data_IF_854572855306
#
_entry.id   IF_854572855306
#
_cell.length_a   1.000
_cell.length_b   1.000
_cell.length_c   1.000
_cell.angle_alpha   90.00
_cell.angle_beta   90.00
_cell.angle_gamma   90.00
#
_symmetry.space_group_name_H-M   'P 1'
#
loop_
_entity.id
_entity.type
_entity.pdbx_description
1 polymer ?
#
# COMPACT_ATOMS: atom_id res chain seq x y z
N UNK A 1 -10.50 1.92 8.72
CA UNK A 1 -10.20 3.18 8.73
C UNK A 1 -9.57 3.75 7.38
N UNK A 2 -10.45 4.42 6.23
CA UNK A 2 -9.75 5.34 5.19
C UNK A 2 -9.06 6.17 5.20
N UNK A 3 -7.52 6.32 4.70
CA UNK A 3 -6.86 7.57 5.12
C UNK A 3 -6.85 8.85 3.90
N UNK A 4 -7.48 9.96 4.46
CA UNK A 4 -7.41 11.06 3.30
C UNK A 4 -6.62 11.60 2.70
N UNK A 5 -6.63 12.57 1.58
CA UNK A 5 -5.72 13.22 0.92
C UNK A 5 -4.67 13.67 1.65
N UNK A 6 -5.08 14.17 3.15
CA UNK A 6 -3.86 15.05 3.95
C UNK A 6 -2.99 13.77 4.24
N UNK A 7 -3.61 12.73 4.53
CA UNK A 7 -2.79 11.43 5.47
C UNK A 7 -2.01 11.27 4.21
N UNK A 8 -2.11 11.17 2.91
CA UNK A 8 -2.07 10.59 1.59
C UNK A 8 -0.71 11.39 1.46
N UNK A 9 -0.79 12.67 1.35
CA UNK A 9 0.51 13.46 1.16
C UNK A 9 1.53 13.76 2.41
N UNK A 10 1.31 14.09 3.31
CA UNK A 10 1.96 13.49 4.31
C UNK A 10 2.92 12.26 4.63
N UNK A 11 2.31 10.83 4.55
CA UNK A 11 2.94 9.52 4.51
C UNK A 11 3.73 9.31 3.18
N UNK A 12 2.76 9.44 2.17
CA UNK A 12 3.51 8.95 1.03
C UNK A 12 4.16 10.27 -0.21
N UNK A 13 4.14 11.70 0.67
CA UNK A 13 4.54 12.62 -0.09
C UNK A 13 4.32 12.54 -1.26
N UNK A 14 2.77 12.36 -1.52
CA UNK A 14 1.69 12.76 -2.75
C UNK A 14 1.18 14.00 -2.25
N UNK A 15 1.15 14.83 -3.83
CA UNK A 15 0.15 15.94 -3.55
C UNK A 15 -0.95 14.95 -4.67
N UNK A 16 -2.31 15.56 -4.52
CA UNK A 16 -3.20 15.25 -5.23
C UNK A 16 -3.60 15.27 -6.93
N UNK A 17 -2.43 15.80 -6.96
CA UNK A 17 -2.07 16.01 -8.67
C UNK A 17 -0.87 14.69 -8.95
N UNK A 18 -0.92 14.12 -8.25
CA UNK A 18 0.31 13.24 -8.40
C UNK A 18 -0.76 11.58 -8.63
N UNK A 19 -1.58 11.57 -8.54
CA UNK A 19 -2.95 10.43 -8.79
C UNK A 19 -4.22 10.91 -9.54
N UNK A 20 -4.90 9.91 -10.04
CA UNK A 20 -6.34 9.79 -10.40
C UNK A 20 -6.88 9.49 -9.49
N UNK A 21 -6.41 8.73 -9.00
CA UNK A 21 -7.65 8.12 -7.50
C UNK A 21 -6.77 6.82 -6.98
N UNK A 22 -7.51 6.82 -5.64
CA UNK A 22 -6.11 6.08 -4.39
C UNK A 22 -7.32 5.62 -3.25
N UNK A 23 -7.11 4.70 -3.00
CA UNK A 23 -7.61 4.28 -1.64
C UNK A 23 -6.60 3.09 -0.77
N UNK A 24 -6.66 4.11 0.69
CA UNK A 24 -5.66 3.99 1.53
C UNK A 24 -6.80 3.12 2.76
N UNK A 25 -6.34 1.87 2.96
CA UNK A 25 -7.19 1.14 4.05
C UNK A 25 -6.09 0.54 5.21
N UNK A 26 -6.85 0.72 6.67
CA UNK A 26 -5.64 0.67 7.25
C UNK A 26 -6.77 0.35 8.80
N UNK A 27 -6.48 -0.97 9.50
CA UNK A 27 -7.49 -1.54 10.63
C UNK A 27 -6.64 -0.22 11.76
N UNK A 28 -8.11 -0.27 12.08
CA UNK A 28 -8.22 1.12 13.55
C UNK A 28 -7.52 0.15 14.47
N UNK A 29 -8.14 -1.16 14.67
CA UNK A 29 -7.58 -2.10 16.32
C UNK A 29 -5.74 -2.05 16.29
N UNK A 30 -5.57 -1.28 17.47
CA UNK A 30 -4.15 -1.02 17.73
C UNK A 30 -3.11 -2.54 17.91
N UNK A 31 -4.11 -4.05 17.77
CA UNK A 31 -3.19 -4.71 18.25
C UNK A 31 -2.63 -5.63 16.65
N UNK A 32 -2.97 -4.95 15.20
CA UNK A 32 -2.49 -5.40 14.25
C UNK A 32 -2.14 -3.95 13.40
N UNK A 33 -1.40 -4.46 12.03
CA UNK A 33 -1.07 -3.37 11.00
C UNK A 33 -1.60 -3.67 9.62
N UNK A 34 -2.34 -4.74 9.78
CA UNK A 34 -3.27 -4.92 8.28
C UNK A 34 -3.38 -3.24 7.79
N UNK A 35 -3.10 -3.31 6.52
CA UNK A 35 -3.21 -1.95 5.51
C UNK A 35 -2.97 -2.46 4.29
N UNK A 36 -3.95 -1.88 3.14
CA UNK A 36 -3.67 -1.90 2.14
C UNK A 36 -3.99 -0.54 1.33
N UNK A 37 -3.71 -0.76 -0.05
CA UNK A 37 -3.64 0.75 -0.48
C UNK A 37 -3.47 0.62 -2.13
N UNK A 38 -4.66 1.20 -2.83
CA UNK A 38 -4.64 1.23 -4.05
C UNK A 38 -4.35 2.61 -5.34
N UNK A 39 -3.39 2.56 -5.83
CA UNK A 39 -3.52 3.98 -6.41
C UNK A 39 -3.71 4.02 -8.03
N UNK A 40 -4.32 4.80 -8.44
CA UNK A 40 -4.54 4.40 -10.22
C UNK A 40 -3.91 6.21 -10.46
N UNK A 41 -2.90 6.06 -11.25
CA UNK A 41 -1.98 6.77 -12.22
C UNK A 41 -3.15 7.29 -13.66
N UNK A 42 -2.83 8.61 -13.83
CA UNK A 42 -3.58 9.24 -15.35
C UNK A 42 -2.77 8.61 -16.42
N UNK A 43 -1.60 7.87 -16.04
CA UNK A 43 -0.84 7.36 -17.45
C UNK A 43 0.28 6.49 -16.89
N UNK A 44 0.80 5.73 -17.54
CA UNK A 44 2.07 5.43 -17.18
C UNK A 44 2.93 5.88 -16.39
N UNK A 45 3.84 6.70 -16.78
CA UNK A 45 4.43 7.98 -16.16
C UNK A 45 4.25 7.92 -14.80
N UNK A 46 2.74 8.18 -14.74
CA UNK A 46 2.64 8.77 -13.34
C UNK A 46 2.23 7.33 -12.58
N UNK A 47 1.56 6.28 -13.17
CA UNK A 47 1.63 5.00 -12.17
C UNK A 47 3.33 4.71 -11.82
N UNK A 48 4.32 4.74 -12.74
CA UNK A 48 5.42 4.79 -12.38
C UNK A 48 6.28 5.20 -10.90
N UNK A 49 5.60 6.66 -10.90
CA UNK A 49 6.36 7.31 -9.79
C UNK A 49 5.30 6.79 -8.80
N UNK A 50 4.32 6.47 -8.52
CA UNK A 50 3.45 6.04 -7.79
C UNK A 50 4.28 4.67 -7.35
N UNK A 51 4.41 3.65 -7.95
CA UNK A 51 4.91 2.47 -7.63
C UNK A 51 6.22 2.85 -6.69
N UNK A 52 7.34 4.09 -7.19
CA UNK A 52 8.21 4.14 -6.45
C UNK A 52 8.11 4.95 -4.80
N UNK A 53 7.18 5.92 -4.82
CA UNK A 53 6.09 6.28 -3.49
C UNK A 53 5.85 4.74 -2.41
N UNK A 54 5.10 4.36 -3.22
CA UNK A 54 4.98 2.97 -2.34
C UNK A 54 6.15 2.28 -1.89
N UNK A 55 7.58 1.93 -3.08
CA UNK A 55 8.10 1.11 -2.43
C UNK A 55 8.99 1.68 -1.33
N UNK A 56 9.11 3.63 -1.46
CA UNK A 56 9.95 4.43 -0.50
C UNK A 56 8.78 4.51 0.93
N UNK A 57 7.79 4.30 0.65
CA UNK A 57 7.12 4.34 1.97
C UNK A 57 6.73 2.81 2.79
N UNK A 58 6.88 1.68 2.25
CA UNK A 58 7.25 0.43 2.54
C UNK A 58 8.90 0.31 3.44
N UNK A 59 9.28 1.08 2.27
CA UNK A 59 10.94 0.74 3.04
C UNK A 59 11.51 1.96 4.27
N UNK A 60 10.34 2.50 4.31
CA UNK A 60 10.38 4.04 5.46
C UNK A 60 9.66 3.10 6.67
N UNK A 61 8.72 2.50 6.23
CA UNK A 61 8.05 1.81 7.60
C UNK A 61 8.91 0.63 8.28
N UNK A 62 9.54 -0.21 7.73
CA UNK A 62 10.54 -1.31 7.83
C UNK A 62 11.71 -0.30 8.67
N UNK A 63 12.39 0.74 8.33
CA UNK A 63 13.22 1.21 9.01
C UNK A 63 13.03 2.27 9.83
N UNK A 64 11.45 2.30 10.03
CA UNK A 64 10.53 3.33 11.53
C UNK A 64 10.54 1.89 12.14
N UNK A 65 10.55 1.03 12.23
CA UNK A 65 9.85 0.05 13.27
C UNK A 65 10.50 -0.52 14.21
N UNK A 66 9.97 -0.13 15.68
CA UNK A 66 10.39 -0.02 16.82
C UNK A 66 10.48 -1.44 17.48
N UNK A 67 11.13 -2.56 17.71
CA UNK A 67 11.27 -3.76 17.83
C UNK A 67 10.23 -4.24 19.12
N UNK A 68 10.46 -3.42 20.29
CA UNK A 68 9.45 -3.58 20.90
C UNK A 68 7.87 -3.62 20.96
N UNK A 69 6.90 -3.18 19.71
CA UNK A 69 6.05 -2.57 19.15
C UNK A 69 5.41 -3.85 18.29
N UNK A 70 4.17 -4.63 18.55
CA UNK A 70 3.63 -5.35 18.00
C UNK A 70 4.79 -6.46 17.02
N UNK A 71 5.92 -7.00 18.12
CA UNK A 71 6.60 -7.95 17.65
C UNK A 71 5.95 -8.79 16.65
N UNK A 72 4.65 -9.12 16.52
CA UNK A 72 4.22 -10.53 16.36
C UNK A 72 3.70 -10.55 14.93
N UNK A 73 3.52 -8.83 14.72
CA UNK A 73 3.21 -8.11 13.46
C UNK A 73 4.35 -7.75 12.56
N UNK A 74 5.53 -7.50 12.85
CA UNK A 74 6.28 -7.19 11.88
C UNK A 74 6.54 -8.06 10.95
N UNK A 75 6.56 -9.84 11.01
CA UNK A 75 6.74 -10.18 9.75
C UNK A 75 5.60 -9.67 8.35
N UNK A 76 4.47 -9.92 9.00
CA UNK A 76 3.20 -8.73 7.27
C UNK A 76 4.28 -7.92 7.18
N UNK A 77 4.68 -6.80 7.63
CA UNK A 77 5.26 -5.86 7.10
C UNK A 77 7.06 -6.08 6.25
N UNK A 78 7.03 -6.90 6.94
CA UNK A 78 8.41 -7.86 6.08
C UNK A 78 8.24 -8.34 5.09
N UNK A 79 6.75 -8.52 4.54
CA UNK A 79 6.32 -9.42 3.76
C UNK A 79 5.49 -9.09 3.03
N UNK A 80 5.76 -7.54 3.22
CA UNK A 80 4.70 -6.63 2.53
C UNK A 80 4.56 -6.75 0.34
N UNK A 81 3.91 -6.84 0.09
CA UNK A 81 4.33 -6.85 -1.51
C UNK A 81 3.40 -5.80 -2.09
N UNK A 82 3.59 -5.73 -3.21
CA UNK A 82 3.16 -4.55 -3.81
C UNK A 82 2.69 -5.25 -5.65
N UNK A 83 1.77 -4.92 -5.95
CA UNK A 83 1.72 -5.25 -7.24
C UNK A 83 1.22 -4.17 -8.23
N UNK A 84 2.15 -4.34 -9.85
CA UNK A 84 1.37 -3.03 -10.62
C UNK A 84 1.26 -3.44 -11.83
N UNK A 85 -0.16 -3.11 -12.44
CA UNK A 85 -0.78 -3.66 -13.57
C UNK A 85 -1.45 -2.47 -13.85
N UNK A 86 -0.98 -2.39 -15.48
CA UNK A 86 -1.62 -0.90 -16.53
C UNK A 86 -1.29 0.22 -15.28
N UNK A 87 -2.21 1.04 -15.19
CA UNK A 87 -1.97 2.58 -14.51
C UNK A 87 -2.19 2.28 -13.04
N UNK A 88 -2.44 0.93 -12.46
CA UNK A 88 -2.65 0.82 -11.61
C UNK A 88 -1.40 0.26 -10.59
N UNK A 89 -1.44 0.49 -9.08
CA UNK A 89 -0.60 0.21 -7.88
C UNK A 89 -1.07 -0.36 -6.73
N UNK A 90 -0.78 -1.58 -6.58
CA UNK A 90 -1.39 -2.08 -5.34
C UNK A 90 -0.05 -2.52 -4.14
N UNK A 91 -0.40 -1.81 -3.08
CA UNK A 91 0.41 -3.10 -1.94
C UNK A 91 -0.53 -3.62 -1.00
N UNK A 92 0.01 -4.72 0.34
CA UNK A 92 -0.52 -4.88 0.68
C UNK A 92 0.32 -5.29 2.30
N UNK A 93 -0.07 -5.04 3.31
CA UNK A 93 0.92 -5.38 4.94
C UNK A 93 -0.64 -6.33 5.30
N UNK A 94 -0.15 -7.20 4.98
CA UNK A 94 -1.41 -8.72 5.02
C UNK A 94 -1.03 -9.92 5.53
N UNK A 95 -1.68 -10.99 6.43
CA UNK A 95 -1.34 -11.97 6.83
C UNK A 95 -1.33 -12.75 5.21
N UNK A 96 -0.32 -13.90 4.81
CA UNK A 96 -0.03 -14.43 3.80
C UNK A 96 -1.18 -14.80 2.90
N UNK A 97 -2.47 -15.14 3.72
CA UNK A 97 -3.68 -15.90 3.25
C UNK A 97 -4.15 -14.48 2.35
N UNK A 98 -4.30 -13.23 3.45
CA UNK A 98 -5.17 -12.36 3.17
C UNK A 98 -4.58 -11.92 2.12
N UNK A 99 -2.92 -11.36 1.66
CA UNK A 99 -2.57 -11.13 1.00
C UNK A 99 -2.30 -11.64 -0.34
N UNK A 100 -2.17 -13.49 -0.53
CA UNK A 100 -2.97 -14.14 -1.48
C UNK A 100 -4.08 -13.73 -2.52
N UNK A 101 -5.03 -13.85 -1.71
CA UNK A 101 -6.25 -13.50 -1.67
C UNK A 101 -6.38 -11.77 -2.43
N UNK A 102 -5.60 -11.02 -2.08
CA UNK A 102 -5.51 -9.64 -2.19
C UNK A 102 -4.86 -9.42 -3.53
N UNK A 103 -3.90 -10.30 -3.84
CA UNK A 103 -3.33 -10.30 -4.99
C UNK A 103 -3.72 -10.82 -6.25
N UNK A 104 -4.88 -12.22 -6.08
CA UNK A 104 -5.18 -12.57 -7.30
C UNK A 104 -7.08 -11.92 -7.27
N UNK A 105 -6.91 -10.98 -6.47
CA UNK A 105 -8.51 -9.75 -6.38
C UNK A 105 -8.10 -9.16 -7.62
N UNK A 106 -6.56 -8.37 -7.56
CA UNK A 106 -6.19 -7.46 -8.11
C UNK A 106 -5.37 -7.65 -9.67
N UNK A 107 -5.14 -8.43 -9.71
CA UNK A 107 -4.85 -9.44 -10.79
C UNK A 107 -5.93 -9.79 -11.93
N UNK A 108 -7.17 -10.43 -10.99
CA UNK A 108 -8.42 -10.61 -11.89
C UNK A 108 -8.91 -9.67 -12.32
N UNK A 109 -9.07 -8.37 -11.94
CA UNK A 109 -9.47 -7.09 -12.47
C UNK A 109 -8.85 -6.58 -13.90
N UNK A 110 -7.74 -7.50 -14.11
CA UNK A 110 -7.18 -6.82 -15.46
C UNK A 110 -7.17 -8.48 -15.97
N UNK A 111 -7.62 -9.49 -15.71
CA UNK A 111 -7.38 -10.61 -16.41
C UNK A 111 -8.67 -10.55 -17.46
N UNK A 112 -9.97 -10.06 -17.02
CA UNK A 112 -11.17 -10.26 -18.40
C UNK A 112 -11.07 -8.76 -19.28
#
# INVERSE_FOLDING_TARGET
>A
TQYDANYIKNVFKLEEGDYADCCVMATNVGTTIDEFGIFKGADAAQAAALKTAVEEYLQFRLDSWMPEYLPEEFPKLQGAQLWAEGDYVMYAILSDDAKAAAGEAFTGCFAG
#
